data_IF_908461139724
#
_entry.id   IF_908461139724
#
_cell.length_a   1.000
_cell.length_b   1.000
_cell.length_c   1.000
_cell.angle_alpha   90.00
_cell.angle_beta   90.00
_cell.angle_gamma   90.00
#
_symmetry.space_group_name_H-M   'P 1'
#
loop_
_entity.id
_entity.type
_entity.pdbx_description
1 polymer ?
#
# COMPACT_ATOMS: atom_id res chain seq x y z
N UNK A 1 -18.87 6.92 16.88
CA UNK A 1 -17.57 6.88 16.01
C UNK A 1 -18.29 6.58 14.59
N UNK A 2 -18.86 7.02 13.44
CA UNK A 2 -18.88 6.64 12.57
C UNK A 2 -17.77 6.23 11.14
N UNK A 3 -17.65 4.87 11.10
CA UNK A 3 -16.57 4.44 10.17
C UNK A 3 -17.13 4.45 8.91
N UNK A 4 -17.23 5.82 8.35
CA UNK A 4 -17.86 5.99 6.81
C UNK A 4 -16.56 4.53 6.06
N UNK A 5 -16.59 4.12 6.53
CA UNK A 5 -15.02 3.18 5.60
C UNK A 5 -15.67 1.82 5.11
N UNK A 6 -16.83 1.45 5.28
CA UNK A 6 -17.62 0.45 3.98
C UNK A 6 -18.35 1.37 2.90
N UNK A 7 -18.16 0.63 1.67
CA UNK A 7 -19.15 1.00 0.87
C UNK A 7 -20.71 0.63 1.44
N UNK A 8 -21.09 1.58 0.84
CA UNK A 8 -22.50 1.67 1.08
C UNK A 8 -23.52 0.83 0.93
N UNK A 9 -22.86 -0.11 -0.11
CA UNK A 9 -23.70 -1.60 -0.47
C UNK A 9 -23.58 -2.89 0.19
N UNK A 10 -22.11 -2.55 1.15
CA UNK A 10 -21.94 -3.66 1.95
C UNK A 10 -21.07 -4.62 0.96
N UNK A 11 -20.50 -4.54 0.27
CA UNK A 11 -19.52 -5.30 -1.03
C UNK A 11 -17.84 -4.63 -0.79
N UNK A 12 -17.44 -5.69 -0.72
CA UNK A 12 -15.63 -4.80 -0.54
C UNK A 12 -15.14 -5.40 -2.21
N UNK A 13 -15.22 -3.48 -2.46
CA UNK A 13 -14.30 -3.21 -3.83
C UNK A 13 -13.39 -4.29 -4.04
N UNK A 14 -12.48 -4.32 -5.42
CA UNK A 14 -11.71 -5.04 -5.64
C UNK A 14 -10.73 -3.78 -6.07
N UNK A 15 -9.74 -4.12 -5.04
CA UNK A 15 -8.67 -2.74 -5.00
C UNK A 15 -7.48 -3.10 -5.56
N UNK A 16 -7.05 -4.15 -5.61
CA UNK A 16 -5.61 -4.55 -5.91
C UNK A 16 -5.45 -5.40 -7.99
N UNK A 17 -5.42 -4.95 -9.08
CA UNK A 17 -5.26 -5.52 -10.39
C UNK A 17 -3.74 -5.68 -10.81
N UNK A 18 -3.96 -6.69 -11.77
CA UNK A 18 -2.67 -6.51 -12.77
C UNK A 18 -3.23 -7.48 -13.60
N UNK A 19 -1.78 -8.23 -14.93
CA UNK A 19 -1.57 -8.77 -15.71
C UNK A 19 -2.40 -10.09 -15.21
N UNK A 20 -1.53 -10.79 -13.95
CA UNK A 20 -1.56 -11.63 -13.12
C UNK A 20 -3.35 -11.78 -12.58
N UNK A 21 -4.15 -10.83 -12.88
CA UNK A 21 -5.66 -10.41 -11.86
C UNK A 21 -6.58 -11.54 -12.20
N UNK A 22 -7.63 -11.17 -11.02
CA UNK A 22 -7.87 -10.27 -10.17
C UNK A 22 -6.82 -11.14 -8.85
N UNK A 23 -6.67 -9.99 -7.67
CA UNK A 23 -6.13 -10.99 -6.52
C UNK A 23 -6.44 -9.95 -5.06
N UNK A 24 -7.81 -10.73 -4.63
CA UNK A 24 -8.01 -10.45 -3.50
C UNK A 24 -7.28 -11.09 -2.23
N UNK A 25 -6.58 -9.52 -1.60
CA UNK A 25 -5.54 -9.87 -0.86
C UNK A 25 -6.22 -10.06 0.25
N UNK A 26 -7.77 -9.68 0.53
CA UNK A 26 -8.58 -9.63 2.02
C UNK A 26 -9.33 -10.53 2.07
N UNK A 27 -9.37 -11.38 1.00
CA UNK A 27 -10.59 -12.49 1.29
C UNK A 27 -10.47 -13.76 2.28
N UNK A 28 -9.08 -13.36 3.00
CA UNK A 28 -9.15 -14.44 3.83
C UNK A 28 -9.19 -13.87 5.42
N UNK A 29 -9.78 -12.66 5.26
CA UNK A 29 -10.21 -12.20 6.42
C UNK A 29 -11.72 -12.30 6.69
N UNK A 30 -12.50 -12.89 5.74
CA UNK A 30 -13.97 -13.33 5.61
C UNK A 30 -13.72 -15.00 5.61
N UNK A 31 -12.80 -15.45 5.12
CA UNK A 31 -12.75 -17.14 4.73
C UNK A 31 -12.89 -17.80 6.22
N UNK A 32 -13.99 -19.00 6.11
CA UNK A 32 -13.93 -19.46 7.51
C UNK A 32 -12.69 -20.31 7.79
N UNK A 33 -12.00 -20.87 7.08
CA UNK A 33 -10.35 -21.24 7.36
C UNK A 33 -9.15 -20.60 7.39
N UNK A 34 -9.56 -18.97 7.36
CA UNK A 34 -8.27 -17.96 7.64
C UNK A 34 -7.62 -18.21 6.39
N UNK A 35 -6.11 -17.89 6.99
CA UNK A 35 -4.62 -18.64 6.12
C UNK A 35 -4.49 -20.33 6.32
N UNK A 36 -5.91 -21.00 6.87
CA UNK A 36 -5.53 -22.30 6.93
C UNK A 36 -5.18 -22.59 8.36
N UNK A 37 -4.42 -23.70 8.18
CA UNK A 37 -3.94 -24.60 9.93
C UNK A 37 -2.41 -25.36 9.73
N UNK A 38 -1.67 -24.86 10.99
CA UNK A 38 -0.45 -26.28 10.72
C UNK A 38 -0.74 -26.92 11.16
N UNK A 39 -0.25 -28.48 10.72
CA UNK A 39 -0.39 -29.85 11.40
C UNK A 39 0.46 -29.74 13.30
N UNK A 40 0.01 -30.39 13.72
CA UNK A 40 0.31 -30.63 15.22
C UNK A 40 1.51 -30.64 14.99
N UNK A 41 2.44 -31.60 14.21
CA UNK A 41 3.44 -31.91 14.75
C UNK A 41 4.62 -30.85 14.05
N UNK A 42 4.32 -29.71 13.02
CA UNK A 42 5.00 -28.84 13.02
C UNK A 42 4.70 -27.54 13.68
N UNK A 43 3.70 -27.60 14.57
CA UNK A 43 3.74 -26.29 15.46
C UNK A 43 4.89 -26.69 16.51
N UNK A 44 5.80 -25.12 16.51
CA UNK A 44 6.46 -24.13 17.49
C UNK A 44 7.67 -24.44 15.98
N UNK A 45 7.59 -24.96 14.74
CA UNK A 45 8.68 -24.90 13.83
C UNK A 45 9.14 -23.24 13.60
N UNK A 46 10.59 -23.26 13.65
CA UNK A 46 11.01 -21.85 13.24
C UNK A 46 11.46 -21.56 11.86
N UNK A 47 10.50 -20.14 11.41
CA UNK A 47 10.70 -19.46 10.00
C UNK A 47 11.22 -18.41 10.17
N UNK A 48 11.77 -18.05 9.31
CA UNK A 48 12.83 -16.82 9.52
C UNK A 48 12.04 -16.07 8.15
N UNK A 49 12.06 -15.00 8.87
CA UNK A 49 11.19 -13.48 8.49
C UNK A 49 12.13 -12.32 8.56
N UNK A 50 12.45 -12.37 7.16
CA UNK A 50 13.60 -11.07 6.40
C UNK A 50 12.86 -9.83 6.09
N UNK A 51 13.28 -8.75 7.63
CA UNK A 51 12.31 -7.41 6.90
C UNK A 51 11.42 -7.54 8.18
N UNK A 52 11.70 -6.55 9.43
CA UNK A 52 10.67 -6.30 10.51
C UNK A 52 9.66 -4.93 9.64
N UNK A 53 9.93 -4.48 8.39
CA UNK A 53 8.27 -3.86 7.93
C UNK A 53 7.21 -4.35 8.00
N UNK A 54 6.21 -3.41 7.54
CA UNK A 54 4.82 -3.93 8.38
C UNK A 54 4.36 -5.23 7.31
N UNK A 55 4.82 -5.52 6.19
CA UNK A 55 4.57 -7.13 5.47
C UNK A 55 4.94 -8.19 6.42
N UNK A 56 6.54 -8.12 6.78
CA UNK A 56 7.28 -9.02 7.62
C UNK A 56 6.29 -9.36 9.12
N UNK A 57 5.78 -8.21 9.51
CA UNK A 57 5.52 -7.83 11.22
C UNK A 57 4.13 -8.94 10.63
N UNK A 58 3.30 -8.36 10.05
CA UNK A 58 2.04 -8.78 9.67
C UNK A 58 2.03 -10.37 8.96
N UNK A 59 3.38 -11.09 8.32
CA UNK A 59 3.49 -12.12 8.06
C UNK A 59 3.78 -13.03 9.08
N UNK A 60 4.60 -12.74 10.45
CA UNK A 60 5.18 -12.67 11.19
C UNK A 60 3.83 -13.05 12.34
N UNK A 61 3.38 -12.10 12.54
CA UNK A 61 2.03 -12.05 13.04
C UNK A 61 1.12 -13.55 12.84
N UNK A 62 0.74 -13.45 11.61
CA UNK A 62 0.00 -14.61 11.60
C UNK A 62 0.00 -15.87 11.60
N UNK A 63 1.67 -15.83 11.03
CA UNK A 63 2.14 -17.59 11.25
C UNK A 63 2.32 -17.71 12.53
N UNK A 64 2.37 -16.81 13.51
CA UNK A 64 2.57 -17.12 15.19
C UNK A 64 0.81 -17.41 15.74
N UNK A 65 -0.13 -17.37 15.26
CA UNK A 65 -1.60 -16.98 15.60
C UNK A 65 -1.84 -18.91 14.53
N UNK A 66 -1.50 -19.22 14.41
CA UNK A 66 -0.65 -20.29 13.32
C UNK A 66 -0.59 -21.61 13.86
N UNK A 67 0.45 -21.02 14.36
CA UNK A 67 1.37 -21.96 15.71
C UNK A 67 2.69 -22.17 15.29
N UNK A 68 3.25 -21.36 14.46
CA UNK A 68 4.84 -21.13 13.91
C UNK A 68 5.25 -20.72 14.44
N UNK A 69 6.80 -20.98 15.19
CA UNK A 69 8.02 -19.98 15.43
C UNK A 69 8.28 -18.61 14.74
N UNK A 70 7.66 -17.57 14.28
CA UNK A 70 8.67 -16.43 13.32
C UNK A 70 9.74 -16.69 13.97
N UNK A 71 10.86 -15.98 13.36
CA UNK A 71 12.32 -15.64 13.95
C UNK A 71 12.63 -14.39 13.13
N UNK A 72 12.11 -13.02 13.12
CA UNK A 72 12.06 -11.66 12.88
C UNK A 72 13.71 -11.63 13.03
N UNK A 73 14.27 -10.82 11.19
CA UNK A 73 15.10 -9.85 11.02
C UNK A 73 15.08 -9.13 10.72
N UNK A 74 15.85 -7.95 11.40
CA UNK A 74 15.60 -6.00 11.24
C UNK A 74 17.15 -5.76 10.81
N UNK A 75 17.98 -5.18 9.88
CA UNK A 75 19.24 -4.59 9.54
C UNK A 75 19.11 -3.04 10.12
N UNK A 76 17.89 -2.56 10.36
CA UNK A 76 17.79 -1.33 10.98
C UNK A 76 16.82 -1.31 11.64
N UNK A 77 15.60 -0.49 11.56
CA UNK A 77 14.55 0.63 12.28
C UNK A 77 13.57 -0.63 11.67
N UNK A 78 12.95 -1.38 13.09
CA UNK A 78 11.68 -1.74 12.89
C UNK A 78 10.53 -0.63 12.07
N UNK A 79 9.76 -0.96 11.83
CA UNK A 79 8.57 0.14 10.51
C UNK A 79 8.68 0.00 9.39
N UNK A 80 9.76 -0.04 8.66
CA UNK A 80 10.26 -0.22 7.44
C UNK A 80 9.63 1.39 6.88
N UNK A 81 9.20 1.31 5.89
CA UNK A 81 8.63 2.23 4.95
C UNK A 81 7.61 3.32 6.01
N UNK A 82 6.88 2.50 6.74
CA UNK A 82 6.15 2.99 7.89
C UNK A 82 6.57 3.74 8.95
N UNK A 83 7.21 5.09 9.11
CA UNK A 83 8.06 5.60 9.76
C UNK A 83 7.56 7.21 9.93
N UNK A 84 7.33 7.54 10.96
CA UNK A 84 6.72 8.76 11.79
C UNK A 84 7.89 9.40 12.80
N UNK A 85 8.21 11.11 12.88
CA UNK A 85 9.26 11.59 13.45
C UNK A 85 8.03 12.33 14.32
N UNK A 86 7.81 13.09 15.37
CA UNK A 86 7.72 14.11 16.61
C UNK A 86 8.48 14.99 16.39
N UNK A 87 8.16 16.51 15.62
CA UNK A 87 8.92 17.49 16.27
C UNK A 87 9.35 17.93 17.39
N UNK A 88 10.62 17.93 17.18
CA UNK A 88 11.41 18.54 18.96
C UNK A 88 10.20 19.99 18.99
N UNK A 89 9.87 19.57 20.37
CA UNK A 89 9.64 21.14 20.77
C UNK A 89 7.67 21.29 20.77
N UNK A 90 7.37 20.60 20.01
CA UNK A 90 5.83 20.76 19.69
C UNK A 90 5.04 19.51 19.68
N UNK A 91 3.72 19.49 20.64
CA UNK A 91 3.07 18.62 21.22
C UNK A 91 2.42 18.28 20.14
N UNK A 92 2.08 16.96 19.64
CA UNK A 92 1.09 16.17 18.42
C UNK A 92 1.03 16.62 17.00
N UNK A 93 2.59 17.06 16.64
CA UNK A 93 2.89 17.54 14.94
C UNK A 93 3.93 16.02 15.11
N UNK A 94 3.48 15.51 14.43
CA UNK A 94 4.16 14.55 13.35
C UNK A 94 4.59 14.22 12.07
N UNK A 95 5.70 14.33 11.58
CA UNK A 95 6.14 14.17 10.66
C UNK A 95 6.11 12.86 9.89
N UNK A 96 5.42 12.52 8.97
CA UNK A 96 5.46 11.17 8.13
C UNK A 96 6.90 10.99 6.92
N UNK A 97 7.45 10.26 7.61
CA UNK A 97 8.45 9.97 6.69
C UNK A 97 8.78 8.98 5.35
N UNK A 98 7.60 8.25 5.32
CA UNK A 98 7.33 7.67 4.58
C UNK A 98 5.46 7.03 4.04
N UNK A 99 5.22 6.22 4.16
CA UNK A 99 3.74 6.14 4.07
C UNK A 99 2.36 6.48 5.01
N UNK A 100 1.56 7.51 4.23
CA UNK A 100 1.53 8.88 5.35
C UNK A 100 -0.01 8.98 5.01
N UNK A 101 -0.83 8.14 4.19
CA UNK A 101 -2.24 8.12 3.73
C UNK A 101 -2.37 6.97 3.21
N UNK A 102 -3.89 6.66 3.23
CA UNK A 102 -4.16 5.13 3.15
C UNK A 102 -5.78 5.52 2.75
N UNK A 103 -6.00 4.79 1.42
CA UNK A 103 -7.65 5.05 1.35
C UNK A 103 -8.30 4.18 2.02
N UNK A 104 -9.23 4.32 2.20
CA UNK A 104 -10.48 3.16 2.36
C UNK A 104 -11.02 1.89 2.31
N UNK A 105 -10.38 1.93 0.82
CA UNK A 105 -10.18 0.53 -0.09
C UNK A 105 -9.33 -0.51 0.57
N UNK A 106 -7.91 -0.24 1.36
CA UNK A 106 -7.36 -0.96 2.08
C UNK A 106 -7.61 -1.86 3.17
N UNK A 107 -8.46 -2.48 2.96
CA UNK A 107 -9.37 -2.98 4.01
C UNK A 107 -8.11 -4.15 4.62
N UNK A 108 -7.31 -4.75 4.31
CA UNK A 108 -6.11 -5.66 5.20
C UNK A 108 -5.26 -4.72 5.68
N UNK A 109 -5.48 -3.44 5.24
CA UNK A 109 -4.46 -2.60 5.75
C UNK A 109 -5.17 -2.19 8.38
N UNK A 110 -6.82 -1.56 7.09
CA UNK A 110 -7.81 -1.06 8.58
C UNK A 110 -8.10 -2.53 9.09
N UNK A 111 -7.87 -3.82 8.65
CA UNK A 111 -8.20 -4.81 9.85
C UNK A 111 -7.33 -4.81 10.76
N UNK A 112 -5.53 -4.36 10.64
CA UNK A 112 -4.94 -4.28 12.14
C UNK A 112 -4.78 -2.89 12.61
N UNK A 113 -5.18 -1.98 11.88
CA UNK A 113 -5.76 -0.24 12.19
C UNK A 113 -6.56 -0.33 13.70
N UNK A 114 -8.13 -1.25 13.17
CA UNK A 114 -9.13 -1.64 13.74
C UNK A 114 -8.70 -2.54 15.15
N UNK A 115 -7.68 -3.46 14.69
CA UNK A 115 -7.26 -4.40 15.63
C UNK A 115 -6.56 -4.05 16.62
N UNK A 116 -6.07 -2.75 16.38
CA UNK A 116 -4.77 -1.98 17.58
C UNK A 116 -5.43 -1.13 17.89
N UNK A 117 -7.02 -0.47 17.64
CA UNK A 117 -7.55 0.51 18.17
C UNK A 117 -6.98 2.00 18.02
N UNK A 118 -6.38 2.03 16.85
CA UNK A 118 -5.95 2.94 16.55
C UNK A 118 -7.02 4.04 15.88
N UNK A 119 -6.56 5.27 15.90
CA UNK A 119 -7.77 5.98 15.55
C UNK A 119 -7.15 7.08 14.18
N UNK A 120 -8.11 7.25 13.46
CA UNK A 120 -8.15 7.78 12.16
C UNK A 120 -8.85 8.90 11.52
N UNK A 121 -8.25 9.72 10.88
CA UNK A 121 -9.11 10.72 10.29
C UNK A 121 -8.68 11.05 9.34
N UNK A 122 -9.87 11.90 8.24
CA UNK A 122 -9.42 11.96 7.06
C UNK A 122 -8.20 12.88 6.43
N UNK A 123 -7.06 12.79 5.25
CA UNK A 123 -6.60 12.99 5.12
C UNK A 123 -6.75 14.26 4.44
N UNK A 124 -5.80 15.53 4.69
CA UNK A 124 -5.86 17.26 4.34
C UNK A 124 -5.45 17.05 2.92
N UNK A 125 -5.94 15.98 1.68
CA UNK A 125 -5.45 16.33 0.56
C UNK A 125 -6.18 17.82 -0.19
N UNK A 126 -5.49 18.45 -1.21
CA UNK A 126 -6.15 19.44 -1.65
C UNK A 126 -7.21 19.43 -2.01
N UNK A 127 -7.99 20.51 -2.33
CA UNK A 127 -9.62 20.84 -2.87
C UNK A 127 -10.29 19.60 -2.20
N UNK A 128 -10.41 18.92 -1.20
CA UNK A 128 -11.12 18.19 -0.29
C UNK A 128 -11.61 18.54 1.20
N UNK A 129 -12.74 18.33 1.18
CA UNK A 129 -13.36 18.85 2.93
C UNK A 129 -12.44 18.67 4.21
N UNK A 130 -11.17 17.68 3.80
CA UNK A 130 -10.21 17.60 4.84
C UNK A 130 -9.16 18.73 5.11
N UNK A 131 -9.34 19.37 3.92
CA UNK A 131 -8.17 20.46 3.41
C UNK A 131 -9.20 21.86 3.57
N UNK A 132 -9.17 22.64 4.49
CA UNK A 132 -9.58 24.03 4.68
C UNK A 132 -9.49 24.82 3.09
N UNK A 133 -8.07 24.78 2.98
CA UNK A 133 -7.82 25.86 1.77
C UNK A 133 -7.02 25.18 0.73
N UNK A 134 -6.55 25.43 -0.35
CA UNK A 134 -5.07 24.62 -1.43
C UNK A 134 -4.65 26.19 -1.81
N UNK A 135 -3.45 25.78 -1.76
CA UNK A 135 -2.72 27.02 -2.38
C UNK A 135 -2.09 26.26 -3.49
N UNK A 136 -1.99 26.71 -4.78
CA UNK A 136 -1.52 26.43 -5.53
C UNK A 136 -0.42 27.50 -6.36
N UNK A 137 0.80 27.64 -6.54
CA UNK A 137 1.62 27.94 -7.17
C UNK A 137 2.07 27.67 -8.46
N UNK A 138 2.17 27.89 -9.41
CA UNK A 138 2.74 27.66 -10.68
C UNK A 138 3.09 28.72 -11.41
N UNK A 139 4.28 28.21 -11.95
CA UNK A 139 4.77 29.70 -12.86
C UNK A 139 5.25 31.25 -12.10
N UNK A 140 5.13 31.28 -10.90
CA UNK A 140 5.05 32.91 -10.54
C UNK A 140 3.67 32.83 -9.87
N UNK A 141 2.37 32.13 -10.26
CA UNK A 141 1.35 32.67 -10.23
C UNK A 141 0.33 31.87 -8.97
N UNK A 142 0.14 32.08 -8.13
CA UNK A 142 -0.42 31.74 -7.16
C UNK A 142 -1.85 32.38 -7.34
N UNK A 143 -2.46 30.83 -6.77
CA UNK A 143 -3.97 30.42 -6.84
C UNK A 143 -4.50 29.80 -5.50
N UNK A 144 -5.26 30.52 -4.85
CA UNK A 144 -6.37 30.32 -3.70
C UNK A 144 -7.55 29.87 -3.60
N UNK A 145 -7.78 28.63 -3.37
CA UNK A 145 -9.17 27.56 -3.41
C UNK A 145 -9.59 27.13 -2.03
N UNK A 146 -10.89 27.41 -1.78
CA UNK A 146 -11.56 26.68 -0.99
C UNK A 146 -12.43 25.20 -1.56
N UNK A 147 -12.42 25.28 -2.77
CA UNK A 147 -13.05 24.20 -3.67
C UNK A 147 -12.64 24.67 -4.85
N UNK A 148 -12.68 23.25 -5.91
CA UNK A 148 -12.72 23.57 -7.29
C UNK A 148 -12.65 24.68 -7.84
N UNK A 149 -14.80 24.95 -7.42
CA UNK A 149 -15.06 25.77 -8.34
C UNK A 149 -14.16 27.33 -8.30
N UNK A 150 -13.75 27.69 -7.14
CA UNK A 150 -12.74 28.92 -7.16
C UNK A 150 -11.49 29.02 -8.03
N UNK A 151 -11.01 27.99 -8.60
CA UNK A 151 -9.78 27.77 -9.54
C UNK A 151 -10.66 28.35 -10.94
N UNK A 152 -9.84 28.77 -11.62
CA UNK A 152 -9.57 29.08 -13.22
C UNK A 152 -10.27 27.86 -14.31
N UNK A 153 -11.36 28.47 -14.78
CA UNK A 153 -11.86 27.45 -15.97
C UNK A 153 -10.98 27.11 -16.62
N UNK A 154 -9.60 27.21 -17.14
CA UNK A 154 -8.18 26.30 -17.20
C UNK A 154 -8.50 24.65 -16.39
N UNK A 155 -8.47 24.62 -14.74
CA UNK A 155 -8.10 23.64 -14.22
C UNK A 155 -9.65 22.69 -14.22
N UNK A 156 -10.59 23.35 -14.52
CA UNK A 156 -11.64 22.38 -15.14
C UNK A 156 -11.67 21.90 -16.37
N UNK A 157 -11.24 22.82 -17.13
CA UNK A 157 -11.01 22.21 -18.22
C UNK A 157 -10.02 20.96 -18.59
N UNK A 158 -8.69 20.97 -17.73
CA UNK A 158 -8.07 19.94 -17.62
C UNK A 158 -8.68 18.81 -17.10
N UNK A 159 -9.18 19.10 -15.71
CA UNK A 159 -10.47 17.68 -15.07
C UNK A 159 -11.60 16.94 -16.42
N UNK A 160 -12.26 17.84 -16.95
CA UNK A 160 -12.92 17.41 -18.31
C UNK A 160 -12.15 16.59 -19.16
N UNK A 161 -10.79 17.21 -19.59
CA UNK A 161 -10.17 16.32 -20.86
C UNK A 161 -9.75 15.49 -20.02
N UNK A 162 -9.47 14.96 -18.95
CA UNK A 162 -9.04 13.80 -17.83
C UNK A 162 -9.62 12.68 -18.06
N UNK A 163 -10.95 13.47 -17.17
CA UNK A 163 -12.30 12.05 -17.39
C UNK A 163 -12.50 11.69 -19.05
N UNK A 164 -12.70 12.36 -19.67
CA UNK A 164 -12.39 12.23 -21.32
C UNK A 164 -11.61 11.03 -21.83
N UNK A 165 -10.33 11.39 -21.65
CA UNK A 165 -9.28 10.41 -21.85
C UNK A 165 -9.22 9.07 -21.03
N UNK A 166 -9.91 8.57 -20.13
CA UNK A 166 -10.07 7.60 -19.56
C UNK A 166 -11.03 7.08 -19.90
N UNK A 167 -12.57 7.52 -19.96
CA UNK A 167 -13.49 6.68 -20.56
C UNK A 167 -13.09 6.26 -21.89
N UNK A 168 -12.67 7.02 -22.91
CA UNK A 168 -12.03 7.01 -24.28
C UNK A 168 -10.97 6.25 -24.81
N UNK A 169 -10.19 6.30 -23.48
CA UNK A 169 -8.70 5.18 -23.97
C UNK A 169 -8.43 4.19 -22.63
N UNK A 170 -9.35 4.08 -21.90
CA UNK A 170 -9.01 3.31 -20.29
C UNK A 170 -10.55 2.35 -20.54
N UNK A 171 -11.69 2.49 -20.93
CA UNK A 171 -12.87 2.13 -20.44
C UNK A 171 -13.21 2.52 -19.11
N UNK A 172 -12.97 3.81 -18.43
CA UNK A 172 -12.96 3.70 -17.05
C UNK A 172 -14.47 3.37 -16.12
N UNK A 173 -15.12 3.60 -17.07
CA UNK A 173 -16.71 3.51 -16.42
C UNK A 173 -17.05 1.78 -16.87
N UNK A 174 -16.78 1.15 -17.41
CA UNK A 174 -16.84 0.35 -17.65
C UNK A 174 -16.35 -1.14 -16.58
N UNK A 175 -14.83 -0.60 -16.22
CA UNK A 175 -13.98 -1.33 -15.16
C UNK A 175 -14.34 -0.76 -13.57
N UNK A 176 -14.94 0.29 -13.36
CA UNK A 176 -15.14 0.60 -12.10
C UNK A 176 -16.58 -0.07 -12.38
N UNK A 177 -17.58 -0.29 -13.43
CA UNK A 177 -18.47 -1.01 -13.14
C UNK A 177 -18.24 -2.65 -12.47
N UNK A 178 -17.68 -3.31 -13.49
CA UNK A 178 -17.07 -4.66 -13.03
C UNK A 178 -16.50 -4.80 -12.00
N UNK A 179 -15.66 -3.24 -11.02
CA UNK A 179 -15.12 -3.34 -9.25
C UNK A 179 -16.16 -3.52 -8.63
N UNK A 180 -17.13 -2.91 -8.94
CA UNK A 180 -18.40 -2.63 -7.84
C UNK A 180 -19.54 -4.30 -7.94
N UNK A 181 -19.52 -4.50 -9.09
CA UNK A 181 -19.97 -5.95 -9.18
C UNK A 181 -18.85 -6.97 -8.87
N UNK A 182 -17.80 -6.62 -8.38
CA UNK A 182 -16.51 -7.97 -8.03
C UNK A 182 -16.79 -8.74 -9.56
N UNK A 183 -17.44 -8.71 -10.75
CA UNK A 183 -17.29 -9.15 -12.14
C UNK A 183 -15.30 -9.17 -12.34
N UNK A 184 -14.89 -10.68 -11.77
CA UNK A 184 -13.78 -10.96 -11.75
C UNK A 184 -13.43 -11.26 -13.13
N UNK A 185 -14.35 -12.23 -13.87
CA UNK A 185 -14.07 -12.78 -15.37
C UNK A 185 -14.01 -10.96 -16.29
N UNK A 186 -15.07 -10.34 -16.16
CA UNK A 186 -15.08 -9.38 -16.98
C UNK A 186 -14.04 -8.28 -16.72
N UNK A 187 -13.46 -7.44 -15.74
CA UNK A 187 -12.28 -6.73 -14.77
C UNK A 187 -11.04 -7.89 -15.63
N UNK A 188 -10.91 -9.05 -15.39
CA UNK A 188 -9.67 -9.17 -16.37
C UNK A 188 -9.78 -9.73 -17.61
N UNK A 189 -10.91 -9.33 -18.63
CA UNK A 189 -11.16 -9.06 -20.14
C UNK A 189 -10.90 -8.00 -20.10
N UNK A 190 -11.42 -6.36 -19.83
CA UNK A 190 -11.47 -5.60 -19.60
C UNK A 190 -9.70 -4.61 -19.57
N UNK A 191 -9.27 -5.54 -18.57
CA UNK A 191 -7.76 -5.26 -18.13
C UNK A 191 -6.66 -5.44 -19.12
N UNK A 192 -6.65 -6.84 -19.80
CA UNK A 192 -6.11 -7.45 -20.53
C UNK A 192 -6.12 -7.22 -21.72
N UNK A 193 -7.56 -6.10 -22.67
CA UNK A 193 -7.60 -4.97 -23.21
C UNK A 193 -6.43 -3.93 -23.12
N UNK A 194 -6.00 -3.55 -22.23
CA UNK A 194 -5.08 -2.43 -21.68
C UNK A 194 -4.17 -2.69 -22.24
N UNK A 195 -3.25 -3.65 -21.46
CA UNK A 195 -2.06 -4.45 -21.45
C UNK A 195 -1.13 -4.04 -22.92
N UNK A 196 -1.29 -4.38 -23.62
CA UNK A 196 -0.50 -4.58 -25.13
C UNK A 196 -0.46 -2.64 -25.29
N UNK A 197 -1.76 -2.30 -25.02
CA UNK A 197 -1.70 -0.81 -25.60
C UNK A 197 -0.88 0.41 -24.72
N UNK A 198 -0.73 0.37 -23.11
CA UNK A 198 -0.45 0.68 -22.53
C UNK A 198 0.48 0.20 -21.38
N UNK A 199 1.29 -0.72 -21.60
CA UNK A 199 2.23 -1.40 -20.89
C UNK A 199 3.06 -0.24 -21.04
N UNK A 200 3.95 -0.21 -22.22
CA UNK A 200 5.40 0.26 -22.79
C UNK A 200 4.86 1.55 -22.81
N UNK A 201 3.74 2.18 -22.33
CA UNK A 201 4.15 3.66 -22.49
C UNK A 201 3.48 4.42 -21.15
N UNK A 202 3.88 5.63 -21.22
CA UNK A 202 4.07 6.38 -20.07
C UNK A 202 2.76 7.12 -19.74
N UNK A 203 2.45 8.01 -18.84
CA UNK A 203 1.69 8.72 -18.47
C UNK A 203 1.53 9.80 -19.16
N UNK A 204 3.01 10.38 -19.48
CA UNK A 204 2.95 11.57 -20.53
C UNK A 204 2.47 11.30 -22.13
N UNK A 205 2.65 9.93 -22.27
CA UNK A 205 2.45 9.55 -23.74
C UNK A 205 0.93 9.22 -24.21
N UNK A 206 0.16 8.91 -22.62
CA UNK A 206 -1.48 8.73 -22.80
C UNK A 206 -2.08 10.15 -22.73
N UNK A 207 -1.22 10.98 -21.99
CA UNK A 207 -1.91 12.06 -21.83
C UNK A 207 -1.82 12.93 -23.26
N UNK A 208 -0.54 13.13 -23.69
CA UNK A 208 0.05 13.90 -25.19
C UNK A 208 -0.64 13.24 -26.55
N UNK A 209 -0.85 11.80 -26.80
CA UNK A 209 -1.76 11.52 -27.90
C UNK A 209 -3.05 11.18 -27.44
N UNK A 210 -3.93 11.67 -25.99
CA UNK A 210 -4.93 11.33 -26.12
C UNK A 210 -5.84 12.75 -26.83
N UNK A 211 -7.14 12.07 -27.60
CA UNK A 211 -7.73 13.39 -28.21
C UNK A 211 -8.44 14.18 -27.65
N UNK A 212 -8.75 13.79 -26.20
CA UNK A 212 -9.42 14.92 -25.66
C UNK A 212 -8.03 15.88 -25.14
N UNK A 213 -6.85 15.90 -25.01
CA UNK A 213 -5.92 16.52 -24.65
C UNK A 213 -5.40 17.23 -26.06
N UNK A 214 -5.36 16.51 -26.95
CA UNK A 214 -5.38 17.08 -28.30
C UNK A 214 -6.02 18.60 -28.47
N UNK A 215 -7.19 18.64 -27.87
CA UNK A 215 -8.30 19.88 -27.96
C UNK A 215 -7.82 21.03 -27.70
N UNK A 216 -6.43 20.77 -26.66
CA UNK A 216 -6.17 21.75 -25.27
C UNK A 216 -5.05 22.25 -25.47
N UNK A 217 -4.34 23.56 -25.12
CA UNK A 217 -3.26 24.21 -25.63
C UNK A 217 -1.99 23.11 -24.27
N UNK A 218 -1.05 23.32 -24.89
CA UNK A 218 0.33 23.28 -24.29
C UNK A 218 0.30 23.35 -22.85
N UNK A 219 -0.14 24.66 -22.29
CA UNK A 219 -0.45 25.12 -21.18
C UNK A 219 -1.47 24.31 -20.31
N UNK A 220 -2.37 23.53 -20.52
CA UNK A 220 -3.41 22.88 -19.88
C UNK A 220 -2.83 21.17 -19.79
N UNK A 221 -1.97 20.97 -20.39
CA UNK A 221 -1.38 19.30 -20.30
C UNK A 221 -0.07 20.07 -18.74
N UNK A 222 1.12 21.67 -19.26
CA UNK A 222 1.43 21.73 -18.05
C UNK A 222 0.58 21.43 -16.55
N UNK A 223 -0.29 22.48 -16.78
CA UNK A 223 -1.01 22.26 -15.28
C UNK A 223 -1.33 20.70 -14.93
N UNK A 224 -1.63 20.27 -15.93
CA UNK A 224 -2.36 18.67 -15.28
C UNK A 224 -0.82 17.92 -14.90
N UNK A 225 0.30 18.14 -15.68
CA UNK A 225 1.42 17.71 -15.30
C UNK A 225 2.12 17.84 -13.65
N UNK A 226 1.96 19.43 -13.69
CA UNK A 226 2.72 20.07 -12.40
C UNK A 226 1.63 19.78 -11.28
N UNK A 227 0.34 19.46 -11.14
CA UNK A 227 -0.69 19.91 -9.83
C UNK A 227 -2.07 18.83 -10.17
N UNK A 228 -1.83 18.29 -11.47
CA UNK A 228 -2.81 17.47 -11.66
C UNK A 228 -2.38 15.75 -10.76
N UNK A 229 -3.16 14.86 -10.78
CA UNK A 229 -2.65 13.43 -10.55
C UNK A 229 -1.73 12.62 -11.28
N UNK A 230 -1.04 12.30 -10.56
CA UNK A 230 -0.17 11.84 -11.25
C UNK A 230 1.51 12.65 -11.62
N UNK A 231 1.57 13.69 -10.78
CA UNK A 231 2.92 14.91 -10.76
C UNK A 231 4.02 14.03 -10.86
N UNK A 232 4.09 12.99 -9.94
CA UNK A 232 5.27 12.19 -10.03
C UNK A 232 5.23 11.17 -11.36
N UNK A 233 4.83 10.92 -12.11
CA UNK A 233 4.39 10.49 -13.35
C UNK A 233 4.61 10.95 -14.38
N UNK A 234 4.55 12.41 -13.90
CA UNK A 234 5.26 13.23 -15.55
C UNK A 234 6.22 13.85 -15.79
N UNK A 235 7.18 13.35 -14.27
CA UNK A 235 8.85 13.45 -14.97
C UNK A 235 9.36 12.15 -15.77
N UNK A 236 9.90 12.75 -16.80
CA UNK A 236 11.11 11.66 -17.84
C UNK A 236 11.85 11.05 -16.97
N UNK A 237 12.76 11.22 -15.68
CA UNK A 237 13.32 10.54 -15.12
C UNK A 237 13.22 9.36 -14.57
N UNK A 238 11.50 9.09 -14.31
CA UNK A 238 11.09 7.89 -13.74
C UNK A 238 9.80 7.57 -14.61
N UNK A 239 10.00 7.24 -15.64
CA UNK A 239 8.78 6.92 -16.09
C UNK A 239 8.49 5.35 -16.30
N UNK A 240 6.91 5.77 -15.21
CA UNK A 240 5.99 4.57 -15.04
C UNK A 240 5.47 4.11 -15.88
N UNK A 241 4.92 2.71 -15.75
CA UNK A 241 4.03 2.41 -17.32
C UNK A 241 2.50 3.14 -16.88
N UNK A 242 1.42 3.59 -17.73
CA UNK A 242 0.54 3.83 -17.53
C UNK A 242 -0.47 2.92 -17.00
N UNK A 243 -0.64 1.62 -17.16
CA UNK A 243 -0.92 0.84 -16.21
C UNK A 243 -1.43 0.52 -15.02
N UNK A 244 -0.30 1.41 -14.34
CA UNK A 244 0.19 1.66 -13.02
C UNK A 244 -0.66 2.70 -12.46
N UNK A 245 -0.87 3.88 -13.36
CA UNK A 245 -1.28 5.05 -12.88
C UNK A 245 -3.40 4.57 -13.22
N UNK A 246 -3.38 3.59 -14.44
CA UNK A 246 -4.83 3.09 -14.31
C UNK A 246 -5.43 2.83 -12.99
N UNK A 247 -4.61 1.40 -12.81
CA UNK A 247 -4.39 1.15 -11.47
C UNK A 247 -5.47 1.73 -10.39
N UNK A 248 -4.60 2.88 -10.10
CA UNK A 248 -4.56 3.92 -8.79
C UNK A 248 -6.13 4.36 -9.16
N UNK A 249 -6.00 4.88 -10.78
CA UNK A 249 -7.35 5.83 -10.35
C UNK A 249 -8.95 5.08 -10.50
N UNK A 250 -8.31 3.78 -10.86
CA UNK A 250 -9.40 2.71 -11.46
C UNK A 250 -10.31 2.19 -9.99
N UNK A 251 -8.90 1.90 -9.44
CA UNK A 251 -9.26 1.49 -7.68
C UNK A 251 -9.74 2.75 -6.56
N UNK A 252 -10.25 3.88 -7.03
CA UNK A 252 -9.74 4.70 -6.35
C UNK A 252 -9.02 4.25 -5.18
N UNK A 253 -7.88 4.59 -5.47
CA UNK A 253 -6.68 4.63 -4.05
C UNK A 253 -6.21 6.07 -3.86
N UNK A 254 -6.31 6.81 -4.60
CA UNK A 254 -6.56 8.13 -4.46
C UNK A 254 -7.28 9.03 -3.48
N UNK A 255 -8.14 8.48 -3.35
CA UNK A 255 -9.71 9.08 -2.93
C UNK A 255 -9.73 8.58 -1.80
N UNK A 256 -10.49 9.06 -0.75
CA UNK A 256 -11.06 8.99 0.33
C UNK A 256 -10.35 8.56 1.68
N UNK A 257 -8.89 8.92 1.48
CA UNK A 257 -7.73 8.67 1.94
C UNK A 257 -7.54 9.29 4.02
N UNK A 258 -7.16 8.03 4.18
CA UNK A 258 -6.98 8.17 5.79
C UNK A 258 -5.61 8.74 6.43
N UNK A 259 -5.29 9.28 7.56
CA UNK A 259 -4.24 9.02 7.89
C UNK A 259 -3.74 8.69 9.72
N UNK A 260 -3.23 7.71 10.37
CA UNK A 260 -3.12 7.46 11.32
C UNK A 260 -2.71 8.68 12.53
N UNK A 261 -3.87 8.66 13.10
CA UNK A 261 -3.31 9.67 14.78
C UNK A 261 -2.26 9.71 15.36
N UNK A 262 -1.26 10.39 15.64
CA UNK A 262 -0.34 9.99 15.87
C UNK A 262 0.81 9.43 15.64
N UNK A 263 0.32 9.12 14.46
CA UNK A 263 1.65 8.75 13.50
C UNK A 263 1.31 7.51 13.32
N UNK A 264 2.23 6.82 11.90
CA UNK A 264 1.64 5.66 10.94
C UNK A 264 2.59 4.32 11.48
N UNK A 265 4.00 4.59 12.35
CA UNK A 265 4.64 4.14 12.88
C UNK A 265 3.95 3.30 13.90
N UNK A 266 2.82 3.72 14.81
CA UNK A 266 2.22 3.22 15.73
C UNK A 266 1.78 1.17 14.83
N UNK A 267 1.32 1.25 13.73
CA UNK A 267 0.54 0.01 12.82
C UNK A 267 1.85 -0.33 13.23
N UNK A 268 3.35 -0.93 12.71
CA UNK A 268 4.21 -2.23 12.56
C UNK A 268 4.48 -1.86 14.75
N UNK A 269 4.79 -1.21 15.27
CA UNK A 269 5.02 -1.31 16.51
C UNK A 269 4.06 -2.57 17.08
N UNK A 270 2.47 -1.32 17.70
CA UNK A 270 1.49 -2.45 17.82
C UNK A 270 1.51 -3.71 17.51
N UNK A 271 1.38 -4.44 16.01
CA UNK A 271 1.35 -5.35 15.92
C UNK A 271 2.78 -6.46 16.35
N UNK A 272 3.62 -5.60 16.48
CA UNK A 272 4.98 -6.35 17.31
C UNK A 272 4.51 -6.56 18.75
N UNK A 273 3.72 -5.62 19.54
CA UNK A 273 3.31 -6.02 20.75
C UNK A 273 1.81 -6.67 21.17
N UNK A 274 1.40 -6.58 20.08
CA UNK A 274 0.17 -7.08 20.00
C UNK A 274 0.39 -8.43 20.34
N UNK A 275 -0.68 -8.94 21.31
CA UNK A 275 -1.27 -10.36 21.96
C UNK A 275 -2.64 -10.63 21.19
N UNK A 276 -2.59 -11.57 20.43
CA UNK A 276 -3.84 -12.21 19.76
C UNK A 276 -4.78 -12.61 21.03
N UNK A 277 -6.24 -12.22 20.89
CA UNK A 277 -6.86 -13.69 21.57
C UNK A 277 -6.48 -14.54 21.25
N UNK A 278 -6.51 -15.67 20.43
CA UNK A 278 -6.14 -17.11 20.25
C UNK A 278 -4.82 -17.20 19.18
N UNK A 279 -3.68 -17.98 20.08
CA UNK A 279 -3.15 -18.74 18.89
C UNK A 279 -3.02 -20.14 18.93
N UNK A 280 -2.59 -20.60 18.43
CA UNK A 280 -2.08 -22.78 18.33
C UNK A 280 -1.12 -22.44 19.34
N UNK A 281 -0.91 -23.57 19.54
CA UNK A 281 0.50 -23.78 20.44
C UNK A 281 1.05 -22.78 21.46
N UNK A 282 0.70 -20.96 21.12
CA UNK A 282 1.60 -20.83 22.11
C UNK A 282 0.66 -20.66 23.30
N UNK A 283 1.52 -20.05 24.67
CA UNK A 283 0.66 -19.89 26.08
C UNK A 283 -0.23 -18.34 25.55
N UNK A 284 -1.21 -18.35 26.65
CA UNK A 284 -1.53 -16.98 26.63
C UNK A 284 -0.73 -15.79 27.09
N UNK A 285 -0.83 -14.46 26.45
CA UNK A 285 0.31 -13.41 26.17
C UNK A 285 1.29 -13.42 25.69
N UNK A 286 1.36 -14.51 24.52
CA UNK A 286 2.34 -14.40 23.80
C UNK A 286 2.11 -13.30 22.67
N UNK A 287 3.29 -12.81 22.53
CA UNK A 287 3.26 -11.47 21.48
C UNK A 287 4.82 -11.64 20.26
N UNK A 288 4.88 -11.07 19.48
CA UNK A 288 6.12 -11.48 18.73
C UNK A 288 6.95 -10.93 19.37
N UNK A 289 7.04 -9.80 20.35
CA UNK A 289 7.83 -9.42 21.19
C UNK A 289 8.41 -9.98 21.99
N UNK A 290 7.56 -10.71 22.70
CA UNK A 290 7.79 -11.86 24.17
C UNK A 290 8.67 -12.71 23.35
N UNK A 291 8.17 -13.57 21.83
CA UNK A 291 9.11 -14.72 21.96
C UNK A 291 10.29 -13.88 21.02
N UNK A 292 10.58 -12.66 21.17
CA UNK A 292 12.09 -12.65 20.59
C UNK A 292 12.82 -11.40 21.56
N UNK A 293 12.04 -11.67 22.74
CA UNK A 293 12.83 -10.95 24.47
C UNK A 293 12.65 -9.50 23.68
N UNK A 294 12.11 -9.19 23.09
CA UNK A 294 11.79 -7.52 23.20
C UNK A 294 12.14 -6.97 22.39
N UNK A 295 13.33 -7.68 20.99
CA UNK A 295 13.75 -6.63 19.74
C UNK A 295 13.61 -8.16 18.71
N UNK A 296 13.46 -7.43 17.41
CA UNK A 296 14.33 -8.50 16.07
C UNK A 296 15.73 -8.36 16.22
N UNK A 297 15.73 -9.84 15.54
CA UNK A 297 17.46 -10.54 15.49
C UNK A 297 17.92 -8.96 14.05
N UNK A 298 19.24 -9.00 14.56
CA UNK A 298 20.32 -8.57 13.41
C UNK A 298 20.07 -8.93 12.04
N UNK A 299 20.10 -7.72 11.29
CA UNK A 299 20.08 -7.84 10.05
C UNK A 299 20.54 -9.57 9.02
N UNK A 300 20.35 -9.72 8.14
CA UNK A 300 21.02 -10.72 7.35
C UNK A 300 21.53 -10.21 6.62
N UNK A 301 23.01 -11.00 6.34
CA UNK A 301 23.57 -10.88 5.17
C UNK A 301 23.76 -11.61 3.61
N UNK A 302 23.33 -13.31 4.15
CA UNK A 302 23.03 -13.99 3.66
C UNK A 302 22.14 -14.72 3.36
N UNK A 303 21.73 -15.74 2.73
CA UNK A 303 20.74 -16.87 2.49
C UNK A 303 21.08 -17.87 1.68
N UNK A 304 21.08 -19.29 1.68
CA UNK A 304 21.90 -20.45 1.15
C UNK A 304 21.32 -21.41 1.53
N UNK A 305 21.00 -22.78 0.60
CA UNK A 305 20.45 -23.82 0.15
C UNK A 305 21.48 -24.36 1.46
N UNK A 306 21.55 -25.13 2.06
CA UNK A 306 22.08 -26.12 2.51
C UNK A 306 21.52 -27.55 2.32
N UNK A 307 23.03 -28.25 2.74
CA UNK A 307 23.27 -29.50 1.95
C UNK A 307 21.94 -30.90 2.41
N UNK A 308 21.38 -30.45 3.69
CA UNK A 308 19.88 -30.73 4.31
C UNK A 308 18.82 -30.71 3.77
N UNK A 309 18.73 -29.82 2.62
CA UNK A 309 17.30 -29.49 2.12
C UNK A 309 17.39 -27.89 3.03
N UNK A 310 17.59 -27.47 4.05
CA UNK A 310 17.07 -26.31 4.59
C UNK A 310 17.88 -25.29 4.49
N UNK A 311 17.28 -23.95 5.07
CA UNK A 311 17.84 -22.58 4.31
C UNK A 311 18.68 -22.07 5.36
N UNK A 312 20.11 -22.15 4.82
CA UNK A 312 21.03 -21.54 5.83
C UNK A 312 20.72 -19.30 5.76
N UNK A 313 20.65 -19.62 7.35
CA UNK A 313 20.65 -17.57 7.26
C UNK A 313 21.33 -17.11 7.78
N UNK A 314 22.16 -16.26 7.46
CA UNK A 314 23.77 -15.63 8.20
C UNK A 314 23.34 -14.16 8.30
N UNK A 315 23.36 -13.98 9.49
CA UNK A 315 23.56 -12.70 10.11
C UNK A 315 24.37 -11.73 9.91
N UNK A 316 24.32 -9.96 10.45
CA UNK A 316 25.34 -8.91 9.70
C UNK A 316 26.67 -9.62 10.76
N UNK A 317 26.12 -10.57 11.94
CA UNK A 317 27.55 -10.87 13.17
C UNK A 317 28.16 -12.21 12.46
N UNK A 318 27.73 -12.64 11.49
CA UNK A 318 28.38 -13.91 10.96
C UNK A 318 27.84 -15.58 11.75
N UNK A 319 26.43 -14.78 12.75
CA UNK A 319 25.88 -16.24 13.50
C UNK A 319 24.69 -16.89 12.08
N UNK A 320 24.96 -18.51 12.15
CA UNK A 320 24.24 -19.30 10.73
C UNK A 320 23.20 -19.71 11.71
N UNK A 321 22.03 -19.67 10.94
CA UNK A 321 20.81 -20.85 11.65
C UNK A 321 20.51 -21.44 10.46
N UNK A 322 19.76 -22.05 10.95
CA UNK A 322 19.04 -23.25 9.64
C UNK A 322 17.35 -23.27 10.03
N UNK A 323 16.80 -22.96 8.48
CA UNK A 323 15.32 -22.97 8.94
C UNK A 323 14.44 -23.82 7.42
N UNK A 324 13.57 -24.22 7.81
CA UNK A 324 12.55 -25.22 6.85
C UNK A 324 12.08 -24.32 5.77
N UNK A 325 11.66 -23.22 5.99
CA UNK A 325 11.24 -21.71 5.62
C UNK A 325 12.09 -20.27 5.91
N UNK A 326 12.43 -19.75 4.54
CA UNK A 326 12.41 -18.40 4.94
C UNK A 326 11.50 -17.36 4.04
N UNK A 327 10.98 -16.59 4.95
CA UNK A 327 10.08 -15.31 3.71
C UNK A 327 11.00 -14.09 3.71
N UNK A 328 11.43 -13.66 2.56
CA UNK A 328 11.65 -12.33 2.33
C UNK A 328 10.73 -10.90 2.28
N UNK A 329 10.80 -10.00 2.75
CA UNK A 329 10.06 -9.09 2.78
C UNK A 329 10.73 -7.48 2.41
N UNK A 330 12.32 -7.56 2.35
CA UNK A 330 13.21 -6.91 1.63
C UNK A 330 13.03 -6.53 0.15
N UNK A 331 13.12 -5.38 -0.17
CA UNK A 331 13.28 -4.86 -1.39
C UNK A 331 13.82 -5.95 -2.52
N UNK A 332 13.41 -6.72 -3.46
CA UNK A 332 13.86 -7.56 -4.34
C UNK A 332 15.11 -7.43 -5.02
N UNK A 333 15.73 -6.35 -5.29
CA UNK A 333 16.78 -5.90 -5.63
C UNK A 333 18.26 -5.73 -4.61
N UNK A 334 17.60 -6.19 -3.06
CA UNK A 334 18.84 -6.46 -2.53
C UNK A 334 19.39 -8.02 -2.50
N UNK A 335 18.23 -8.70 -3.09
CA UNK A 335 18.66 -10.25 -3.01
C UNK A 335 19.64 -10.69 -4.22
N UNK A 336 19.65 -9.74 -5.34
CA UNK A 336 20.33 -9.68 -6.11
C UNK A 336 21.71 -9.65 -5.87
N UNK A 337 22.15 -8.44 -5.28
CA UNK A 337 23.08 -7.56 -4.86
C UNK A 337 23.79 -8.20 -4.19
N UNK A 338 24.32 -9.73 -3.42
CA UNK A 338 24.86 -9.90 -2.61
C UNK A 338 25.38 -11.51 -3.01
#
# INVERSE_FOLDING_TARGET
MNNNRHPADGKKPITIFGPDFPFAFDDWLEHPAGLGSIPLDRQGEEVAIIGAGIAGLVAAYELMKLGLKPVVYEASKMGGRLRSQAFNGTDGIIAELGGMRFPVSSTAFYHYVDKLGLETKPFPNPLTPASPSTVIDLEGQTYYAESAADLPALFQEVADAWADALESGARFGDIQQAIRDRDVPRLKELWNTLVPLWDDRTFYDFVATSKAFAKLSFQHREVFGQVGFGTGGWDSDFPNSMLEIFRVVMTNCDDHQHLIVGGVEQVPQGIWRHVPERCAHWPAGTSLSSLHGGAPRTGVKRIARASDGQLAVTDTWGGCRHYAAVLTTCQSWLLTTQ
#
